data_IF_668176200270
#
_entry.id   IF_668176200270
#
_cell.length_a   1.000
_cell.length_b   1.000
_cell.length_c   1.000
_cell.angle_alpha   90.00
_cell.angle_beta   90.00
_cell.angle_gamma   90.00
#
_symmetry.space_group_name_H-M   'P 1'
#
loop_
_entity.id
_entity.type
_entity.pdbx_description
1 polymer ?
#
# COMPACT_ATOMS: atom_id res chain seq x y z
N UNK A 1 -23.73 -11.69 13.69
CA UNK A 1 -22.99 -12.57 14.84
C UNK A 1 -22.00 -11.08 14.91
N UNK A 2 -21.95 -10.76 16.14
CA UNK A 2 -20.58 -9.32 16.66
C UNK A 2 -19.27 -10.53 16.66
N UNK A 3 -18.03 -10.21 16.55
CA UNK A 3 -16.93 -10.99 17.01
C UNK A 3 -17.23 -10.39 18.26
N UNK A 4 -16.42 -10.80 19.02
CA UNK A 4 -16.31 -10.94 20.58
C UNK A 4 -14.97 -10.41 20.53
N UNK A 5 -15.11 -9.24 21.69
CA UNK A 5 -13.72 -8.26 21.87
C UNK A 5 -12.51 -9.48 22.57
N UNK A 6 -11.56 -8.89 21.25
CA UNK A 6 -10.44 -9.65 21.76
C UNK A 6 -9.78 -9.51 23.12
N UNK A 7 -9.32 -10.64 24.03
CA UNK A 7 -9.34 -10.46 25.20
C UNK A 7 -7.43 -9.83 25.57
N UNK A 8 -7.13 -8.86 26.87
CA UNK A 8 -5.76 -8.38 27.00
C UNK A 8 -4.82 -9.16 26.30
N UNK A 9 -4.87 -10.85 26.77
CA UNK A 9 -3.26 -11.37 25.95
C UNK A 9 -3.32 -11.47 24.63
N UNK A 10 -4.66 -11.92 23.83
CA UNK A 10 -4.79 -11.39 22.19
C UNK A 10 -4.63 -10.31 21.50
N UNK A 11 -4.96 -8.54 22.32
CA UNK A 11 -3.90 -7.53 22.26
C UNK A 11 -2.62 -7.77 22.03
N UNK A 12 -2.44 -7.54 23.10
CA UNK A 12 -0.72 -8.01 23.58
C UNK A 12 -0.53 -8.80 22.23
N UNK A 13 -0.40 -10.00 21.52
CA UNK A 13 -0.27 -11.01 20.33
C UNK A 13 -0.29 -10.13 19.83
N UNK A 14 -1.51 -9.34 19.29
CA UNK A 14 -1.53 -8.73 17.71
C UNK A 14 -0.41 -7.46 18.20
N UNK A 15 -0.13 -6.86 18.80
CA UNK A 15 0.74 -5.93 18.63
C UNK A 15 2.18 -6.22 18.67
N UNK A 16 3.03 -7.48 19.55
CA UNK A 16 3.64 -8.14 18.97
C UNK A 16 3.89 -8.49 17.62
N UNK A 17 2.53 -9.23 16.85
CA UNK A 17 3.17 -9.96 15.87
C UNK A 17 2.50 -9.01 14.59
N UNK A 18 1.77 -8.24 14.65
CA UNK A 18 1.63 -7.10 13.81
C UNK A 18 1.61 -5.87 13.63
N UNK A 19 1.58 -5.10 15.13
CA UNK A 19 1.91 -3.29 15.19
C UNK A 19 3.68 -3.57 14.99
N UNK A 20 4.26 -4.50 15.81
CA UNK A 20 5.78 -4.35 15.57
C UNK A 20 6.24 -4.55 14.61
N UNK A 21 5.47 -5.05 13.86
CA UNK A 21 6.05 -4.89 11.87
C UNK A 21 6.25 -3.90 11.87
N UNK A 22 5.68 -2.96 11.72
CA UNK A 22 5.18 -1.60 10.71
C UNK A 22 6.47 -0.65 11.29
N UNK A 23 6.46 0.22 10.28
CA UNK A 23 7.45 1.41 10.62
C UNK A 23 7.73 1.79 12.00
N UNK A 24 8.73 2.57 12.48
CA UNK A 24 9.11 2.10 13.68
C UNK A 24 8.57 3.87 14.32
N UNK A 25 8.17 5.14 13.09
CA UNK A 25 7.74 6.03 12.84
C UNK A 25 6.11 5.91 13.41
N UNK A 26 5.46 5.25 12.95
CA UNK A 26 4.16 5.05 12.88
C UNK A 26 3.37 4.14 13.91
N UNK A 27 4.93 3.44 14.93
CA UNK A 27 4.54 3.12 16.23
C UNK A 27 4.77 4.23 17.47
N UNK A 28 5.95 4.86 17.07
CA UNK A 28 5.93 5.85 17.37
C UNK A 28 4.75 7.00 17.92
N UNK A 29 4.14 7.25 16.68
CA UNK A 29 3.18 8.16 16.44
C UNK A 29 1.47 7.47 17.53
N UNK A 30 1.34 6.39 17.41
CA UNK A 30 0.56 5.54 17.78
C UNK A 30 1.18 5.79 19.40
N UNK A 31 2.05 5.62 19.87
CA UNK A 31 2.38 5.90 21.98
C UNK A 31 2.19 7.14 22.24
N UNK A 32 2.44 8.42 21.13
CA UNK A 32 1.96 9.26 21.36
C UNK A 32 0.82 9.77 22.24
N UNK A 33 -0.44 9.21 21.53
CA UNK A 33 -1.83 8.88 21.92
C UNK A 33 -2.11 8.68 23.12
N UNK A 34 -0.54 7.98 23.62
CA UNK A 34 -1.15 7.76 25.28
C UNK A 34 -0.03 7.94 26.27
N UNK A 35 0.36 8.01 27.25
CA UNK A 35 0.80 8.37 28.27
C UNK A 35 2.47 7.71 28.62
N UNK A 36 2.55 6.54 27.50
CA UNK A 36 3.50 5.51 27.61
C UNK A 36 4.50 6.37 27.12
N UNK A 37 6.13 5.59 27.56
CA UNK A 37 6.97 6.29 26.67
C UNK A 37 7.71 5.99 25.70
N UNK A 38 8.24 6.41 24.21
CA UNK A 38 8.54 6.52 23.50
C UNK A 38 10.47 6.28 23.50
N UNK A 39 9.99 4.55 23.51
CA UNK A 39 11.56 3.77 23.10
C UNK A 39 12.03 4.22 22.07
N UNK A 40 13.35 3.64 21.82
CA UNK A 40 13.97 3.54 20.83
C UNK A 40 14.21 2.18 19.99
N UNK A 41 14.09 1.16 20.83
CA UNK A 41 14.13 -0.54 20.42
C UNK A 41 12.62 -0.79 19.92
N UNK A 42 12.79 -2.04 18.77
CA UNK A 42 11.67 -2.95 18.75
C UNK A 42 11.09 -3.74 20.12
N UNK A 43 11.80 -4.06 20.91
CA UNK A 43 11.59 -4.59 22.18
C UNK A 43 10.60 -3.02 23.37
N UNK A 44 11.52 -1.97 23.16
CA UNK A 44 11.29 -1.54 23.81
C UNK A 44 9.31 -0.43 23.25
N UNK A 45 9.27 -0.92 22.20
CA UNK A 45 7.69 -0.55 21.61
C UNK A 45 6.96 -1.38 21.96
N UNK A 46 7.29 -2.67 22.10
CA UNK A 46 6.38 -4.26 22.76
C UNK A 46 5.82 -3.53 23.85
N UNK A 47 7.20 -3.47 24.88
CA UNK A 47 7.04 -3.47 26.14
C UNK A 47 5.90 -2.27 26.57
N UNK A 48 5.95 -0.97 26.11
CA UNK A 48 5.49 0.53 26.20
C UNK A 48 4.33 0.02 25.52
N UNK A 49 3.47 -0.56 24.55
CA UNK A 49 2.38 -1.17 23.98
C UNK A 49 1.67 -2.21 25.07
N UNK A 50 2.54 -2.96 25.47
CA UNK A 50 1.77 -4.03 26.54
C UNK A 50 1.33 -3.24 27.89
N UNK A 51 2.20 -2.55 28.50
CA UNK A 51 1.66 -1.32 29.62
C UNK A 51 0.42 -0.32 28.89
N UNK A 52 0.52 0.03 27.61
CA UNK A 52 -0.72 0.98 27.44
C UNK A 52 -2.06 -0.18 27.75
N UNK A 53 -2.01 -1.52 27.31
CA UNK A 53 -2.83 -1.84 27.44
C UNK A 53 -3.40 -2.11 27.69
N UNK A 54 -2.45 -2.75 29.36
CA UNK A 54 -2.59 -3.12 30.90
C UNK A 54 -3.84 -1.98 31.35
N UNK A 55 -3.05 -0.99 31.54
CA UNK A 55 -3.60 0.53 31.64
C UNK A 55 -5.48 0.84 31.09
N UNK A 56 -5.56 0.13 30.11
CA UNK A 56 -6.64 0.67 29.11
C UNK A 56 -6.43 1.82 28.48
N UNK A 57 -5.22 2.30 28.20
CA UNK A 57 -4.87 3.81 27.25
C UNK A 57 -5.26 3.06 26.16
N UNK A 58 -4.69 2.08 25.47
CA UNK A 58 -5.11 1.61 24.13
C UNK A 58 -5.84 0.20 24.70
N UNK A 59 -7.03 0.24 23.53
CA UNK A 59 -8.18 -0.66 23.23
C UNK A 59 -8.20 -1.45 22.37
N UNK A 60 -8.78 -1.84 21.87
CA UNK A 60 -9.13 -3.17 20.53
C UNK A 60 -9.38 -1.84 19.39
N UNK A 61 -10.23 -0.85 19.79
CA UNK A 61 -11.09 -0.04 18.96
C UNK A 61 -9.67 0.90 18.40
N UNK A 62 -9.06 1.49 19.05
CA UNK A 62 -7.93 2.23 18.74
C UNK A 62 -6.72 1.69 17.89
N UNK A 63 -6.50 0.14 18.01
CA UNK A 63 -5.28 -0.63 17.27
C UNK A 63 -6.16 -0.80 16.37
N UNK A 64 -7.38 -1.36 15.96
CA UNK A 64 -8.27 -1.44 14.77
C UNK A 64 -8.38 -0.05 14.00
N UNK A 65 -8.69 0.97 15.04
CA UNK A 65 -8.70 1.66 13.30
C UNK A 65 -7.19 2.83 13.30
N UNK A 66 -6.21 2.43 14.14
CA UNK A 66 -5.41 2.94 13.61
C UNK A 66 -4.73 1.51 12.60
N UNK A 67 -4.88 0.39 12.56
CA UNK A 67 -4.36 -0.53 11.65
C UNK A 67 -4.79 -0.11 10.32
N UNK A 68 -6.47 0.44 10.30
CA UNK A 68 -6.87 0.55 9.19
C UNK A 68 -6.37 2.00 8.42
N UNK A 69 -5.89 2.82 9.35
CA UNK A 69 -5.01 4.08 8.50
C UNK A 69 -3.36 3.50 7.90
N UNK A 70 -2.63 2.35 8.31
CA UNK A 70 -1.35 2.26 8.16
C UNK A 70 -1.08 1.05 7.60
N UNK A 71 -1.78 0.13 8.13
CA UNK A 71 -1.48 -1.43 7.59
C UNK A 71 -1.88 -1.73 6.06
N UNK A 72 -0.67 -2.40 5.35
CA UNK A 72 -1.01 -2.16 4.12
C UNK A 72 -1.40 -0.94 3.22
N UNK A 73 -1.04 0.25 3.69
CA UNK A 73 -1.27 1.45 3.01
C UNK A 73 0.75 1.57 2.90
N UNK A 74 1.14 2.15 1.68
CA UNK A 74 2.40 2.50 0.71
C UNK A 74 2.93 0.86 0.88
N UNK A 75 4.10 1.04 0.47
CA UNK A 75 5.26 0.22 0.32
C UNK A 75 4.37 -1.09 -0.91
N UNK A 76 3.67 -0.82 -1.73
CA UNK A 76 2.73 -1.44 -2.94
C UNK A 76 2.39 -1.08 -3.86
N UNK A 77 2.30 -2.46 -4.82
CA UNK A 77 1.29 -1.99 -6.13
C UNK A 77 0.19 -1.11 -5.89
N UNK A 78 -0.07 -0.40 -6.72
CA UNK A 78 -1.59 -0.08 -6.92
C UNK A 78 -2.01 0.28 -7.96
N UNK A 79 -3.44 -0.60 -8.16
CA UNK A 79 -4.22 -0.47 -9.37
C UNK A 79 -5.63 0.77 -9.14
N UNK A 80 -6.00 1.45 -10.25
CA UNK A 80 -7.03 1.94 -10.70
C UNK A 80 -7.96 1.25 -11.85
N UNK A 81 -8.67 0.76 -11.24
CA UNK A 81 -9.53 0.05 -12.14
C UNK A 81 -10.79 0.76 -11.78
N UNK A 82 -12.10 0.38 -13.20
CA UNK A 82 -13.73 0.92 -13.33
C UNK A 82 -14.39 -0.02 -12.29
N UNK A 83 -15.07 1.13 -11.31
CA UNK A 83 -15.80 0.61 -10.08
C UNK A 83 -16.96 -0.47 -11.02
N UNK A 84 -17.20 -1.26 -10.47
CA UNK A 84 -18.59 -2.71 -10.88
C UNK A 84 -19.72 -1.59 -10.65
N UNK A 85 -20.14 -2.67 -12.09
CA UNK A 85 -21.71 -2.05 -12.11
C UNK A 85 -22.71 -2.73 -11.46
N UNK A 86 -22.55 -1.94 -10.18
CA UNK A 86 -23.87 -2.62 -9.27
C UNK A 86 -24.29 -1.12 -8.50
N UNK A 87 -25.62 -1.45 -7.88
CA UNK A 87 -26.63 -0.45 -7.19
C UNK A 87 -25.18 -0.53 -5.96
N UNK A 88 -25.07 0.32 -4.93
CA UNK A 88 -24.44 0.37 -3.46
C UNK A 88 -25.14 -0.88 -2.59
N UNK A 89 -26.58 -0.08 -2.86
CA UNK A 89 -27.40 -0.46 -1.67
C UNK A 89 -27.80 -1.87 -1.32
N UNK A 90 -27.61 -2.52 -3.19
CA UNK A 90 -27.26 -3.83 -2.98
C UNK A 90 -26.47 -4.83 -2.18
N UNK A 91 -25.53 -4.50 -2.00
CA UNK A 91 -23.77 -4.85 -1.93
C UNK A 91 -24.09 -5.33 -0.30
N UNK A 92 -25.15 -4.87 0.43
CA UNK A 92 -25.47 -5.79 2.10
C UNK A 92 -26.12 -6.88 2.12
N UNK A 93 -27.31 -6.54 1.03
CA UNK A 93 -28.00 -8.08 0.75
C UNK A 93 -27.22 -8.53 0.46
N UNK A 94 -26.05 -8.59 -0.42
CA UNK A 94 -25.16 -9.69 -1.20
C UNK A 94 -24.00 -10.18 -0.46
N UNK A 95 -23.72 -9.29 0.56
CA UNK A 95 -22.42 -10.09 1.19
C UNK A 95 -23.40 -11.23 2.30
N UNK A 96 -24.51 -10.65 3.08
CA UNK A 96 -25.01 -11.26 3.64
C UNK A 96 -25.11 -12.48 3.57
N UNK A 97 -25.98 -12.80 1.51
CA UNK A 97 -26.28 -14.00 1.59
C UNK A 97 -24.63 -14.36 0.75
N UNK A 98 -23.77 -14.27 0.84
CA UNK A 98 -22.45 -14.46 -0.06
C UNK A 98 -22.00 -15.26 1.29
N UNK A 99 -20.95 -16.30 0.71
CA UNK A 99 -19.89 -17.66 1.64
C UNK A 99 -19.12 -16.59 2.88
N UNK A 100 -18.54 -14.97 2.02
CA UNK A 100 -18.14 -13.75 2.94
C UNK A 100 -18.99 -13.08 3.86
N UNK A 101 -19.83 -13.47 4.59
CA UNK A 101 -20.85 -12.74 5.32
C UNK A 101 -19.88 -12.98 6.52
N UNK A 102 -19.06 -13.66 6.94
CA UNK A 102 -18.59 -13.80 8.49
C UNK A 102 -17.02 -13.14 8.16
N UNK A 103 -16.79 -12.52 7.37
CA UNK A 103 -16.26 -11.54 7.02
C UNK A 103 -16.71 -9.57 7.38
N UNK A 104 -17.64 -9.63 7.15
CA UNK A 104 -18.31 -8.12 7.00
C UNK A 104 -18.41 -7.67 8.53
N UNK A 105 -17.23 -6.72 8.68
CA UNK A 105 -17.45 -5.50 10.26
C UNK A 105 -16.79 -7.21 11.26
N UNK A 106 -15.75 -7.79 10.36
CA UNK A 106 -14.62 -8.65 11.29
C UNK A 106 -13.56 -8.23 12.12
N UNK A 107 -13.28 -8.00 13.56
CA UNK A 107 -12.43 -8.05 14.09
C UNK A 107 -11.25 -8.05 13.20
N UNK A 108 -9.80 -7.10 13.55
CA UNK A 108 -8.83 -7.45 12.93
C UNK A 108 -8.25 -8.69 13.11
N UNK A 109 -7.87 -9.55 12.56
CA UNK A 109 -7.47 -11.28 11.99
C UNK A 109 -6.12 -11.00 12.99
N UNK A 110 -5.88 -12.21 13.69
CA UNK A 110 -4.13 -12.73 14.30
C UNK A 110 -3.73 -13.84 13.50
N UNK A 111 -4.44 -13.75 12.18
CA UNK A 111 -3.92 -14.91 11.66
C UNK A 111 -3.48 -14.27 10.37
N UNK A 112 -2.19 -15.68 10.27
CA UNK A 112 -1.35 -15.48 9.04
C UNK A 112 -1.35 -16.48 8.09
N UNK A 113 -2.28 -17.12 7.47
CA UNK A 113 -2.85 -17.69 6.32
C UNK A 113 -1.86 -18.27 5.26
N UNK A 114 -1.54 -19.32 5.19
CA UNK A 114 -0.40 -19.42 3.94
C UNK A 114 -0.97 -18.72 2.44
N UNK A 115 -2.30 -19.30 2.46
CA UNK A 115 -2.76 -18.58 1.37
C UNK A 115 -3.49 -17.11 1.19
N UNK A 116 -4.11 -16.34 0.12
CA UNK A 116 -4.55 -15.35 0.60
C UNK A 116 -5.84 -15.81 1.13
N UNK A 117 -6.21 -15.11 1.98
CA UNK A 117 -7.32 -14.99 2.30
C UNK A 117 -8.47 -13.71 2.40
N UNK A 118 -9.33 -13.80 2.51
CA UNK A 118 -10.98 -12.42 2.45
C UNK A 118 -10.90 -12.64 4.44
N UNK A 119 -10.22 -11.56 4.70
CA UNK A 119 -10.24 -11.25 6.89
C UNK A 119 -11.55 -10.45 7.11
N UNK A 120 -11.58 -9.26 6.07
CA UNK A 120 -12.65 -8.26 6.42
C UNK A 120 -13.52 -7.75 5.21
N UNK A 121 -14.67 -7.03 5.42
CA UNK A 121 -14.80 -6.14 4.52
C UNK A 121 -15.37 -4.84 5.25
N UNK A 122 -15.35 -4.05 4.91
CA UNK A 122 -15.69 -2.36 5.63
C UNK A 122 -16.84 -2.14 4.40
N UNK A 123 -18.39 -2.07 4.58
CA UNK A 123 -19.37 -1.50 4.15
C UNK A 123 -19.32 -0.31 5.11
N UNK A 124 -20.09 0.70 4.20
CA UNK A 124 -20.53 1.87 5.09
C UNK A 124 -21.48 2.87 3.57
N UNK A 125 -21.84 3.95 4.16
CA UNK A 125 -22.84 4.87 3.28
C UNK A 125 -21.65 5.43 2.45
N UNK A 126 -20.42 5.67 2.71
CA UNK A 126 -18.90 6.19 1.74
C UNK A 126 -18.55 4.98 0.86
N UNK A 127 -18.64 3.88 1.03
CA UNK A 127 -17.84 3.04 0.61
C UNK A 127 -17.62 1.26 0.89
N UNK A 128 -17.07 0.80 0.05
CA UNK A 128 -16.80 -0.49 0.40
C UNK A 128 -15.14 -1.03 0.22
N UNK A 129 -14.46 -1.47 1.28
CA UNK A 129 -13.40 -2.11 1.75
C UNK A 129 -13.15 -3.07 1.82
N UNK A 130 -12.25 -3.80 1.44
CA UNK A 130 -12.24 -5.40 1.72
C UNK A 130 -10.90 -5.43 1.21
N UNK A 131 -10.48 -6.71 2.87
CA UNK A 131 -8.60 -6.58 3.17
C UNK A 131 -8.57 -8.17 2.83
N UNK A 132 -7.47 -8.70 2.38
CA UNK A 132 -6.95 -10.21 2.21
C UNK A 132 -5.76 -10.09 2.81
N UNK A 133 -5.18 -11.02 3.75
CA UNK A 133 -4.38 -11.34 4.29
C UNK A 133 -3.92 -12.61 3.32
N UNK A 134 -1.77 -12.55 3.90
CA UNK A 134 -1.25 -14.27 3.14
C UNK A 134 0.32 -13.78 4.49
N UNK A 135 0.26 -14.90 4.50
CA UNK A 135 1.39 -14.93 5.19
C UNK A 135 2.79 -15.17 4.20
N UNK A 136 3.72 -13.93 4.84
CA UNK A 136 5.31 -13.68 3.91
C UNK A 136 6.53 -14.57 5.16
N UNK A 137 6.64 -15.99 4.51
CA UNK A 137 8.42 -16.28 5.60
C UNK A 137 9.04 -15.02 4.70
N UNK A 138 10.14 -14.06 5.40
CA UNK A 138 10.82 -13.55 4.80
C UNK A 138 12.10 -14.24 5.45
N UNK A 139 13.05 -14.44 4.89
CA UNK A 139 14.70 -14.37 5.63
C UNK A 139 15.46 -13.20 5.69
N UNK A 140 15.59 -12.60 6.62
CA UNK A 140 15.89 -11.22 7.03
C UNK A 140 17.66 -11.77 6.89
N UNK A 141 18.59 -10.79 6.45
CA UNK A 141 19.94 -11.09 6.84
C UNK A 141 20.29 -10.11 8.51
N UNK A 142 20.59 -10.89 9.35
CA UNK A 142 21.00 -10.64 10.64
C UNK A 142 22.43 -10.75 10.80
N UNK A 143 23.22 -9.61 10.13
CA UNK A 143 24.10 -9.24 10.34
C UNK A 143 25.14 -9.35 12.16
N UNK A 144 24.82 -8.92 12.88
CA UNK A 144 25.09 -9.60 14.32
C UNK A 144 25.17 -10.95 14.75
N UNK A 145 24.87 -11.88 14.17
CA UNK A 145 24.86 -12.99 14.23
C UNK A 145 25.65 -13.80 13.23
N UNK A 146 26.45 -13.02 12.40
CA UNK A 146 27.51 -13.86 11.12
C UNK A 146 28.58 -13.82 12.28
N UNK A 147 29.25 -15.08 11.67
CA UNK A 147 30.49 -15.53 12.15
C UNK A 147 30.77 -16.08 10.85
N UNK A 148 32.34 -16.62 11.77
CA UNK A 148 33.28 -16.82 10.22
C UNK A 148 33.87 -18.20 11.37
N UNK A 149 34.59 -19.15 10.04
CA UNK A 149 35.32 -20.57 10.98
C UNK A 149 36.29 -20.86 10.23
N UNK A 150 37.29 -20.82 11.22
CA UNK A 150 38.76 -21.45 10.28
C UNK A 150 39.04 -22.81 10.42
N UNK A 151 39.19 -23.48 9.25
CA UNK A 151 39.53 -24.83 9.35
C UNK A 151 40.78 -25.29 8.34
N UNK A 152 41.35 -26.01 9.05
CA UNK A 152 43.37 -26.13 8.45
C UNK A 152 43.48 -25.17 8.07
N UNK A 153 43.43 -25.15 6.51
CA UNK A 153 43.74 -23.64 5.57
C UNK A 153 42.42 -23.46 4.75
N UNK A 154 41.29 -23.53 4.91
CA UNK A 154 39.87 -22.98 4.72
C UNK A 154 39.50 -22.30 5.77
N UNK A 155 38.51 -21.22 5.19
CA UNK A 155 38.02 -19.81 6.14
C UNK A 155 36.68 -20.00 5.42
N UNK A 156 35.54 -20.05 6.65
CA UNK A 156 34.10 -20.52 5.97
C UNK A 156 33.12 -19.26 6.75
N UNK A 157 32.58 -18.50 5.82
CA UNK A 157 31.78 -17.28 6.51
C UNK A 157 30.54 -17.89 6.51
N UNK A 158 29.70 -18.30 8.02
CA UNK A 158 28.46 -18.38 7.94
C UNK A 158 27.72 -17.08 8.24
N UNK A 159 26.29 -16.85 7.54
CA UNK A 159 25.81 -16.08 7.39
C UNK A 159 24.38 -16.21 7.89
N UNK A 160 23.86 -15.46 8.45
CA UNK A 160 22.90 -15.46 9.57
C UNK A 160 21.53 -14.87 8.81
N UNK A 161 20.85 -15.61 8.70
CA UNK A 161 19.51 -15.39 8.40
C UNK A 161 18.16 -15.35 9.65
N UNK A 162 17.26 -14.44 9.87
CA UNK A 162 16.03 -14.09 10.71
C UNK A 162 14.74 -14.46 9.63
N UNK A 163 14.37 -15.53 10.20
CA UNK A 163 13.12 -15.89 9.71
C UNK A 163 11.85 -14.93 10.60
N UNK A 164 11.27 -14.04 9.98
CA UNK A 164 10.31 -13.43 9.80
C UNK A 164 8.87 -13.69 9.34
N UNK A 165 7.75 -14.19 10.05
CA UNK A 165 6.57 -14.52 9.25
C UNK A 165 5.97 -12.79 9.46
N UNK A 166 5.97 -11.98 8.36
CA UNK A 166 5.56 -11.09 7.95
C UNK A 166 4.08 -11.25 7.32
N UNK A 167 3.08 -10.07 7.56
CA UNK A 167 1.65 -10.23 6.76
C UNK A 167 1.69 -9.43 6.07
N UNK A 168 1.13 -10.43 4.58
CA UNK A 168 1.10 -9.28 3.78
C UNK A 168 -0.74 -8.87 3.11
N UNK A 169 -0.40 -7.90 3.07
CA UNK A 169 -2.18 -7.17 2.58
C UNK A 169 -2.17 -7.00 1.34
N UNK A 170 -3.44 -7.46 0.94
CA UNK A 170 -3.85 -7.11 -0.60
C UNK A 170 -5.41 -6.16 0.30
N UNK A 171 -5.90 -4.89 -0.28
CA UNK A 171 -6.68 -4.18 -0.46
C UNK A 171 -7.83 -4.16 -1.66
N UNK A 172 -8.74 -3.69 -1.73
CA UNK A 172 -9.46 -3.41 -2.58
C UNK A 172 -10.48 -2.58 -1.98
N UNK A 173 -10.39 -1.13 -2.42
CA UNK A 173 -10.93 0.06 -1.93
C UNK A 173 -11.65 0.75 -3.06
N UNK A 174 -13.53 0.96 -2.61
CA UNK A 174 -14.38 1.89 -3.35
C UNK A 174 -14.81 2.96 -2.57
N UNK A 175 -14.73 4.10 -2.80
CA UNK A 175 -15.54 5.24 -2.58
C UNK A 175 -16.45 5.31 -3.23
N UNK A 176 -17.90 5.51 -2.97
CA UNK A 176 -18.76 4.69 -3.88
C UNK A 176 -18.89 6.58 -4.60
N UNK A 177 -18.75 7.56 -3.97
CA UNK A 177 -18.44 8.77 -5.08
C UNK A 177 -17.28 8.97 -6.23
N UNK A 178 -16.18 8.56 -5.80
CA UNK A 178 -15.27 7.99 -7.09
C UNK A 178 -15.50 7.34 -8.35
N UNK A 179 -14.86 8.06 -9.54
CA UNK A 179 -15.25 7.01 -10.54
C UNK A 179 -13.95 5.91 -10.97
N UNK A 180 -13.55 5.67 -9.96
CA UNK A 180 -12.48 4.75 -9.81
C UNK A 180 -12.87 3.52 -8.60
N UNK A 181 -12.05 2.49 -8.82
CA UNK A 181 -11.65 2.05 -6.91
C UNK A 181 -10.29 1.49 -7.82
N UNK A 182 -9.46 1.26 -6.02
CA UNK A 182 -7.87 1.34 -6.10
C UNK A 182 -7.82 -0.63 -5.40
N UNK A 183 -7.12 -0.99 -6.59
CA UNK A 183 -6.58 -2.35 -5.95
C UNK A 183 -5.12 -2.50 -5.23
N UNK A 184 -4.79 -2.43 -3.91
CA UNK A 184 -3.77 -2.53 -3.83
C UNK A 184 -2.81 -3.87 -3.06
N UNK A 185 -1.63 -4.31 -3.57
CA UNK A 185 -1.20 -5.14 -3.47
C UNK A 185 0.38 -5.13 -2.99
N UNK A 186 0.21 -5.18 -1.66
CA UNK A 186 1.53 -5.35 -1.25
C UNK A 186 2.94 -5.75 -1.54
N UNK A 187 4.14 -5.24 -1.94
CA UNK A 187 5.41 -5.50 -2.96
C UNK A 187 5.74 -6.80 -2.35
N UNK A 188 5.81 -7.50 -2.43
CA UNK A 188 5.61 -9.38 -1.89
C UNK A 188 5.68 -10.25 -3.60
N UNK A 189 7.53 -9.88 -3.93
CA UNK A 189 7.18 -10.67 -5.47
C UNK A 189 6.77 -12.41 -5.42
N UNK A 190 6.56 -12.42 -4.52
CA UNK A 190 6.15 -14.32 -4.18
C UNK A 190 4.28 -13.82 -4.46
N UNK A 191 4.10 -12.63 -4.45
CA UNK A 191 2.04 -12.57 -5.06
C UNK A 191 2.31 -12.49 -6.44
N UNK A 192 1.76 -13.31 -6.79
CA UNK A 192 0.94 -13.84 -8.73
C UNK A 192 -0.56 -12.60 -8.39
N UNK A 193 -0.29 -11.02 -8.70
CA UNK A 193 -0.90 -10.16 -8.96
C UNK A 193 -2.30 -10.92 -9.75
N UNK A 194 -2.28 -11.99 -10.58
CA UNK A 194 -3.00 -12.39 -11.69
C UNK A 194 -4.57 -13.37 -10.73
N UNK A 195 -3.36 -13.53 -10.09
CA UNK A 195 -4.61 -14.50 -8.64
C UNK A 195 -5.05 -13.86 -8.31
N UNK A 196 -4.64 -13.19 -7.63
CA UNK A 196 -5.13 -11.99 -6.74
C UNK A 196 -6.51 -10.93 -7.48
N UNK A 197 -6.55 -10.69 -8.60
CA UNK A 197 -7.26 -9.93 -9.37
C UNK A 197 -8.60 -10.96 -9.69
N UNK A 198 -7.88 -12.13 -9.62
CA UNK A 198 -8.69 -13.31 -9.86
C UNK A 198 -9.87 -13.58 -8.52
N UNK A 199 -9.12 -13.68 -7.72
CA UNK A 199 -9.64 -13.62 -6.11
C UNK A 199 -10.67 -12.25 -6.04
N UNK A 200 -10.08 -11.55 -5.97
CA UNK A 200 -11.21 -10.21 -5.95
C UNK A 200 -12.57 -9.95 -6.62
N UNK A 201 -11.95 -10.45 -8.35
CA UNK A 201 -13.05 -10.88 -8.84
C UNK A 201 -14.36 -11.46 -8.52
N UNK A 202 -14.26 -12.97 -7.90
CA UNK A 202 -14.49 -13.88 -7.52
C UNK A 202 -15.26 -13.37 -6.18
N UNK A 203 -14.21 -13.11 -5.71
CA UNK A 203 -15.30 -12.23 -4.01
C UNK A 203 -16.36 -10.86 -4.55
N UNK A 204 -16.11 -10.62 -5.27
CA UNK A 204 -16.82 -9.28 -5.91
C UNK A 204 -18.32 -9.54 -6.59
N UNK A 205 -17.71 -10.75 -7.43
CA UNK A 205 -18.97 -11.67 -8.12
C UNK A 205 -20.41 -12.22 -6.99
N UNK A 206 -19.38 -12.74 -5.80
CA UNK A 206 -20.09 -13.53 -4.70
C UNK A 206 -20.99 -12.92 -4.62
N UNK A 207 -20.73 -11.56 -3.75
CA UNK A 207 -21.38 -10.27 -3.40
C UNK A 207 -21.99 -9.71 -3.94
N UNK A 208 -22.66 -9.97 -5.58
CA UNK A 208 -23.56 -9.54 -6.33
C UNK A 208 -23.34 -8.40 -7.36
N UNK A 209 -21.65 -7.98 -7.29
CA UNK A 209 -21.20 -7.66 -8.98
C UNK A 209 -21.39 -8.30 -9.66
N UNK A 210 -21.30 -8.19 -10.50
CA UNK A 210 -20.73 -8.56 -12.11
C UNK A 210 -19.30 -9.31 -12.30
N UNK A 211 -19.46 -10.50 -12.68
CA UNK A 211 -18.57 -11.01 -13.39
C UNK A 211 -17.69 -11.16 -14.11
N UNK A 212 -17.18 -9.99 -14.09
CA UNK A 212 -16.30 -9.37 -15.23
C UNK A 212 -14.99 -9.19 -14.58
N UNK A 213 -13.79 -9.24 -14.99
CA UNK A 213 -12.18 -8.31 -15.17
C UNK A 213 -12.29 -7.67 -14.88
N UNK A 214 -11.42 -6.52 -14.27
CA UNK A 214 -11.64 -5.61 -13.46
C UNK A 214 -10.66 -4.64 -15.28
N UNK A 215 -11.73 -3.52 -15.24
CA UNK A 215 -10.84 -3.04 -16.01
C UNK A 215 -9.97 -1.60 -15.92
N UNK A 216 -8.92 -1.62 -16.49
CA UNK A 216 -7.62 -0.86 -15.68
C UNK A 216 -8.02 0.55 -16.26
N UNK A 217 -7.78 1.26 -15.28
CA UNK A 217 -7.48 3.19 -15.85
C UNK A 217 -6.81 2.92 -16.15
N UNK A 218 -6.12 3.91 -17.56
CA UNK A 218 -4.81 4.20 -18.06
C UNK A 218 -4.47 5.45 -17.49
N UNK A 219 -3.25 5.72 -16.76
CA UNK A 219 -2.87 6.90 -15.97
C UNK A 219 -1.53 7.24 -17.20
N UNK A 220 -1.83 7.40 -18.40
CA UNK A 220 -0.81 7.86 -19.18
C UNK A 220 -0.55 9.81 -19.44
N UNK A 221 -2.43 9.98 -19.44
CA UNK A 221 -2.12 11.58 -19.15
C UNK A 221 -1.78 12.17 -17.59
N UNK A 222 -2.30 11.59 -16.99
CA UNK A 222 -1.56 11.96 -15.61
C UNK A 222 0.43 11.75 -15.46
N UNK A 223 0.97 10.67 -16.51
CA UNK A 223 2.45 11.26 -16.39
C UNK A 223 2.79 12.42 -17.15
N UNK A 224 1.69 12.56 -18.38
CA UNK A 224 2.13 13.87 -19.42
C UNK A 224 1.90 15.12 -18.75
N UNK A 225 0.86 15.37 -18.12
CA UNK A 225 0.55 16.62 -17.63
C UNK A 225 1.30 16.70 -16.08
N UNK A 226 1.75 15.56 -15.09
CA UNK A 226 2.60 16.02 -14.58
C UNK A 226 4.03 15.94 -15.15
N UNK A 227 4.53 15.46 -15.92
CA UNK A 227 5.82 15.99 -16.49
C UNK A 227 6.15 17.60 -17.08
N UNK A 228 4.65 18.37 -17.82
CA UNK A 228 4.85 19.28 -18.56
C UNK A 228 4.58 20.58 -16.87
N UNK A 229 3.80 20.12 -16.01
CA UNK A 229 3.30 21.32 -14.96
C UNK A 229 3.80 20.81 -13.70
N UNK A 230 4.58 19.53 -13.45
CA UNK A 230 4.53 19.03 -12.24
C UNK A 230 5.76 19.53 -11.67
N UNK A 231 5.79 19.79 -10.24
CA UNK A 231 6.79 19.69 -9.67
C UNK A 231 7.80 17.99 -9.25
N UNK A 232 8.47 18.14 -8.76
CA UNK A 232 8.97 16.90 -8.12
C UNK A 232 9.38 15.53 -9.15
N UNK A 233 8.66 16.13 -10.36
CA UNK A 233 9.09 14.98 -11.48
C UNK A 233 10.85 14.53 -11.36
N UNK A 234 11.32 13.31 -11.39
CA UNK A 234 12.21 12.90 -11.11
C UNK A 234 12.85 12.12 -12.21
N UNK A 235 11.94 11.57 -12.86
CA UNK A 235 12.39 10.55 -14.79
C UNK A 235 10.67 10.19 -15.10
N UNK A 236 10.83 10.53 -16.85
CA UNK A 236 9.89 10.40 -17.63
C UNK A 236 9.94 9.56 -18.60
N UNK A 237 9.59 8.58 -18.97
CA UNK A 237 9.56 7.94 -20.33
C UNK A 237 8.82 7.50 -21.21
N UNK A 238 8.82 8.33 -22.51
CA UNK A 238 7.38 8.32 -23.06
C UNK A 238 7.72 7.19 -24.48
N UNK A 239 7.10 6.78 -24.78
CA UNK A 239 7.23 5.91 -25.82
C UNK A 239 6.02 5.50 -26.13
N UNK A 240 6.80 4.65 -28.07
CA UNK A 240 5.46 4.19 -29.19
C UNK A 240 6.07 2.87 -29.15
N UNK A 241 5.36 2.27 -30.78
CA UNK A 241 5.58 0.82 -30.83
C UNK A 241 6.96 1.35 -31.68
N UNK A 242 8.01 1.97 -32.14
CA UNK A 242 9.32 1.94 -32.73
C UNK A 242 9.89 2.87 -32.29
N UNK A 243 10.32 3.34 -30.86
CA UNK A 243 10.60 3.86 -29.56
C UNK A 243 10.47 4.64 -28.37
N UNK A 244 11.10 5.47 -28.00
CA UNK A 244 11.01 6.05 -26.98
C UNK A 244 11.63 7.29 -26.45
N UNK A 245 11.74 8.45 -25.65
CA UNK A 245 12.16 9.01 -25.15
C UNK A 245 12.86 8.98 -23.35
N UNK A 246 13.40 9.21 -23.25
CA UNK A 246 13.02 9.19 -21.79
C UNK A 246 14.37 10.61 -21.18
N UNK A 247 13.30 11.23 -20.13
CA UNK A 247 14.52 12.40 -19.29
C UNK A 247 14.67 11.96 -18.09
N UNK A 248 15.77 11.97 -17.08
CA UNK A 248 15.92 11.89 -16.22
C UNK A 248 16.70 12.88 -15.37
N UNK A 249 16.45 13.02 -14.05
CA UNK A 249 17.44 14.33 -13.51
C UNK A 249 17.92 12.83 -12.73
N UNK A 250 19.35 13.47 -12.08
CA UNK A 250 20.00 12.36 -11.08
C UNK A 250 20.43 13.18 -10.01
N UNK A 251 19.91 14.54 -9.64
CA UNK A 251 19.88 15.38 -8.44
C UNK A 251 19.27 14.84 -7.71
N UNK A 252 19.77 14.87 -6.04
CA UNK A 252 19.35 14.26 -4.99
C UNK A 252 17.62 15.18 -4.56
N UNK A 253 17.87 16.37 -5.33
CA UNK A 253 16.81 17.04 -4.90
C UNK A 253 16.15 17.57 -6.23
N UNK A 254 14.89 18.10 -5.90
CA UNK A 254 13.96 19.33 -7.59
C UNK A 254 14.01 18.77 -8.81
N UNK A 255 14.27 17.37 -8.77
CA UNK A 255 13.98 16.47 -10.05
C UNK A 255 14.73 17.06 -11.55
N UNK A 256 13.30 17.03 -12.93
CA UNK A 256 14.05 17.17 -14.02
C UNK A 256 13.79 18.90 -14.15
N UNK A 257 12.94 19.60 -13.66
CA UNK A 257 12.63 21.00 -13.45
C UNK A 257 13.63 21.61 -12.77
N UNK A 258 14.67 21.28 -12.34
CA UNK A 258 15.94 22.04 -11.48
C UNK A 258 17.02 21.73 -12.42
N UNK A 259 17.05 21.15 -14.04
CA UNK A 259 18.20 21.07 -14.84
C UNK A 259 17.63 21.47 -15.96
N UNK A 260 18.13 22.75 -15.95
CA UNK A 260 17.60 23.48 -17.15
C UNK A 260 17.71 22.51 -18.66
N UNK A 261 18.91 21.95 -18.99
CA UNK A 261 18.36 21.39 -20.46
C UNK A 261 17.61 20.38 -20.26
N UNK A 262 18.25 19.89 -19.31
CA UNK A 262 16.66 18.40 -19.45
C UNK A 262 15.44 18.94 -19.44
N UNK A 263 14.99 19.68 -18.62
CA UNK A 263 13.76 20.60 -18.50
C UNK A 263 13.31 21.22 -20.41
N UNK A 264 14.05 22.08 -20.38
CA UNK A 264 13.99 22.31 -22.11
C UNK A 264 13.75 20.97 -23.09
N UNK A 265 14.46 20.22 -23.27
CA UNK A 265 13.93 18.70 -24.04
C UNK A 265 12.82 18.36 -23.33
N UNK A 266 12.49 17.77 -22.41
CA UNK A 266 11.28 18.03 -22.24
C UNK A 266 9.93 18.76 -22.93
N UNK A 267 10.44 19.84 -22.75
CA UNK A 267 9.52 20.74 -23.02
C UNK A 267 9.19 21.41 -24.85
N UNK A 268 10.23 20.42 -25.30
CA UNK A 268 10.54 20.21 -26.70
C UNK A 268 9.62 19.38 -27.57
N UNK A 269 9.26 18.24 -26.42
CA UNK A 269 8.67 16.73 -26.97
C UNK A 269 7.33 17.43 -27.00
N UNK A 270 6.77 17.02 -27.93
CA UNK A 270 5.52 16.56 -28.48
C UNK A 270 4.75 15.62 -27.59
N UNK A 271 4.31 15.11 -25.64
CA UNK A 271 3.96 14.07 -25.43
C UNK A 271 2.92 13.34 -25.76
N UNK A 272 2.19 14.21 -26.40
CA UNK A 272 0.89 14.25 -27.15
C UNK A 272 0.76 12.93 -28.20
N UNK A 273 2.43 12.52 -28.95
CA UNK A 273 2.64 11.39 -30.42
C UNK A 273 2.77 10.57 -29.34
N UNK A 274 2.88 9.72 -27.83
CA UNK A 274 3.11 8.72 -27.37
C UNK A 274 1.98 7.83 -26.60
N UNK A 275 2.12 7.18 -27.31
CA UNK A 275 0.54 6.09 -26.69
C UNK A 275 1.35 5.73 -25.22
N UNK A 276 2.11 5.46 -24.86
CA UNK A 276 2.46 4.99 -23.23
C UNK A 276 3.16 5.94 -22.64
N UNK A 277 3.08 6.17 -21.45
CA UNK A 277 3.66 7.17 -20.72
C UNK A 277 4.10 6.75 -18.99
N UNK A 278 5.25 6.43 -18.86
CA UNK A 278 5.68 6.59 -17.52
C UNK A 278 6.45 7.27 -16.84
N UNK A 279 6.40 7.34 -15.27
CA UNK A 279 7.06 8.18 -14.60
C UNK A 279 7.25 8.44 -12.99
N UNK A 280 8.60 8.70 -12.54
CA UNK A 280 8.78 8.82 -11.18
C UNK A 280 8.14 10.17 -10.57
N UNK A 281 7.69 9.91 -9.63
CA UNK A 281 6.58 11.30 -9.37
C UNK A 281 7.17 11.42 -7.67
N UNK A 282 7.83 12.29 -7.05
CA UNK A 282 7.74 12.67 -5.51
C UNK A 282 6.76 14.22 -5.14
N UNK A 283 6.04 13.34 -4.48
CA UNK A 283 5.21 14.40 -3.67
C UNK A 283 5.79 14.29 -2.72
N UNK A 284 5.34 15.52 -2.08
CA UNK A 284 6.08 16.15 -1.02
C UNK A 284 4.85 17.08 -0.33
N UNK A 285 5.13 17.18 1.12
CA UNK A 285 4.01 18.16 2.14
C UNK A 285 3.77 19.10 1.55
N UNK A 286 4.39 20.35 1.32
CA UNK A 286 4.58 21.62 1.32
C UNK A 286 4.00 21.82 0.03
N UNK A 287 3.79 20.85 -0.98
CA UNK A 287 3.66 21.21 -2.18
C UNK A 287 2.21 20.39 -2.30
N UNK A 288 1.78 19.22 -1.79
CA UNK A 288 1.03 18.07 -2.23
C UNK A 288 -0.24 17.75 -1.18
N UNK A 289 0.39 18.83 0.10
CA UNK A 289 -0.55 18.19 1.15
C UNK A 289 -0.30 16.72 1.67
N UNK A 290 0.80 15.67 1.41
CA UNK A 290 0.99 14.39 1.77
C UNK A 290 1.77 15.15 3.17
N UNK A 291 1.54 14.04 4.19
CA UNK A 291 2.54 14.03 5.63
C UNK A 291 3.78 13.90 5.27
N UNK A 292 4.53 13.58 3.96
CA UNK A 292 6.00 13.40 3.73
C UNK A 292 6.38 13.10 3.01
N UNK A 293 7.46 13.48 1.89
CA UNK A 293 8.24 13.31 0.79
C UNK A 293 7.87 11.81 0.44
N UNK A 294 7.41 11.39 -0.71
CA UNK A 294 7.05 9.95 -0.81
C UNK A 294 7.02 9.92 -2.18
N UNK A 295 7.87 8.82 -3.16
CA UNK A 295 8.05 8.67 -4.36
C UNK A 295 7.49 7.73 -5.19
N UNK A 296 6.58 7.76 -5.86
CA UNK A 296 6.15 6.83 -6.75
C UNK A 296 6.60 6.55 -8.14
N UNK A 297 6.53 5.73 -8.82
CA UNK A 297 6.48 5.35 -9.83
C UNK A 297 5.00 5.09 -10.86
N UNK A 298 4.80 5.93 -11.82
CA UNK A 298 3.44 5.82 -12.36
C UNK A 298 3.71 4.76 -13.96
N UNK A 299 3.15 3.64 -13.78
CA UNK A 299 3.33 2.93 -15.12
C UNK A 299 1.87 3.03 -16.13
N UNK A 300 1.53 4.29 -17.05
CA UNK A 300 0.39 4.62 -17.13
C UNK A 300 -0.23 3.80 -17.85
N UNK A 301 0.37 3.17 -19.14
CA UNK A 301 -0.46 2.31 -19.48
C UNK A 301 -1.14 1.12 -18.72
N UNK A 302 -0.35 0.66 -17.57
CA UNK A 302 -1.01 -0.28 -17.05
C UNK A 302 -1.60 0.13 -15.73
N UNK A 303 -2.00 0.67 -15.63
CA UNK A 303 -2.66 1.39 -14.48
C UNK A 303 -2.16 1.41 -13.03
N UNK A 304 -0.64 1.95 -13.03
CA UNK A 304 0.17 1.01 -12.27
C UNK A 304 0.87 1.78 -11.35
N UNK A 305 0.96 1.96 -10.18
CA UNK A 305 1.53 2.37 -9.46
C UNK A 305 2.27 1.55 -8.46
N UNK A 306 3.93 2.22 -8.09
CA UNK A 306 4.23 1.58 -7.47
C UNK A 306 5.14 2.69 -6.23
N UNK A 307 4.85 1.95 -4.98
CA UNK A 307 5.01 2.94 -3.98
C UNK A 307 6.21 2.28 -3.53
N UNK A 308 7.16 3.02 -2.97
CA UNK A 308 8.58 1.86 -2.04
C UNK A 308 8.56 2.58 -0.94
N UNK A 309 7.54 3.42 0.10
CA UNK A 309 7.89 3.74 1.69
C UNK A 309 6.13 3.28 1.86
N UNK A 310 6.37 2.32 3.45
CA UNK A 310 4.85 2.60 4.28
C UNK A 310 4.35 4.04 4.52
N UNK A 311 3.13 3.89 4.14
CA UNK A 311 2.42 5.24 3.53
C UNK A 311 1.35 5.17 4.99
N UNK A 312 0.50 6.60 5.16
CA UNK A 312 -0.70 6.40 5.38
C UNK A 312 -1.64 6.27 4.54
N UNK A 313 -3.31 6.02 4.75
CA UNK A 313 -3.82 5.80 3.94
C UNK A 313 -4.07 7.69 3.65
N UNK A 314 -4.40 8.71 4.36
CA UNK A 314 -4.70 10.01 3.64
C UNK A 314 -3.38 9.73 2.51
N UNK A 315 -2.69 9.57 2.63
CA UNK A 315 -1.32 9.93 1.87
C UNK A 315 -1.83 9.46 0.56
N UNK A 316 -2.00 7.72 0.83
CA UNK A 316 -2.46 7.57 -0.94
C UNK A 316 -3.68 7.82 -1.25
N UNK A 317 -4.69 8.13 -0.42
CA UNK A 317 -5.84 9.05 -1.21
C UNK A 317 -5.42 9.75 -1.62
N UNK A 318 -4.69 10.60 -1.20
CA UNK A 318 -4.12 12.47 -1.56
C UNK A 318 -3.51 12.25 -2.84
N UNK A 319 -2.56 11.14 -2.42
CA UNK A 319 -1.55 10.66 -4.02
C UNK A 319 -2.74 10.37 -5.64
N UNK A 320 -3.73 9.68 -5.00
CA UNK A 320 -4.74 9.09 -6.03
C UNK A 320 -5.46 10.38 -6.99
N UNK A 321 -6.31 10.97 -6.08
CA UNK A 321 -6.50 12.17 -5.80
C UNK A 321 -6.28 13.37 -7.15
N UNK A 322 -4.51 13.78 -6.81
CA UNK A 322 -3.89 14.27 -7.67
C UNK A 322 -3.34 13.75 -8.67
N UNK A 323 -3.48 12.73 -9.32
CA UNK A 323 -2.79 11.79 -9.81
C UNK A 323 -4.40 11.51 -11.18
N UNK A 324 -5.58 11.47 -10.48
CA UNK A 324 -6.90 11.76 -11.22
C UNK A 324 -7.12 13.03 -11.95
N UNK A 325 -6.67 14.08 -11.26
CA UNK A 325 -6.89 15.46 -11.47
C UNK A 325 -5.98 15.77 -12.83
N UNK A 326 -4.89 15.11 -12.78
CA UNK A 326 -3.73 15.02 -13.71
C UNK A 326 -4.03 14.16 -14.69
N UNK A 327 -4.88 13.15 -14.71
CA UNK A 327 -5.68 12.25 -16.10
C UNK A 327 -6.68 12.83 -16.39
N UNK A 328 -7.47 13.86 -16.09
CA UNK A 328 -9.04 14.48 -16.51
C UNK A 328 -8.15 15.67 -16.86
N UNK A 329 -7.16 15.88 -16.64
CA UNK A 329 -6.97 17.35 -17.44
C UNK A 329 -6.74 17.90 -18.94
N UNK A 330 -7.22 18.53 -19.49
CA UNK A 330 -7.45 18.88 -20.86
C UNK A 330 -5.85 18.89 -21.17
#
# INVERSE_FOLDING_TARGET
>A
MGTEPLSKPQLKELVRRVIVAQGNAFIKELLRGTSARIGATKEDFAANLDAAIDADELTQENLEAWLAEVEGWGDQHLYLIEPPQIEPGALAAGIAASPHAGALSASASLEFPETLELKHIGLGNGGLSMVWHQCKAGWNRWKPKDFVVEEGLERYRFDAYRQRLDRSVVRYEWRFGDPYCAILIHRNPDIDHKAVFQDIRATLAAIGCSDTAPVPIPLNQAVKVAAAKGKGVHSTRFELDGGYVEMASTLAEGGIEAVEPVRVVLQAVDTGQFDRAQGMLHFAAEEHGTSRRIAVQVYGREARLRIWAQCKREDIVRIVELLWEYNNAP
#
